data_IF_828129220661
#
_entry.id   IF_828129220661
#
_cell.length_a   1.000
_cell.length_b   1.000
_cell.length_c   1.000
_cell.angle_alpha   90.00
_cell.angle_beta   90.00
_cell.angle_gamma   90.00
#
_symmetry.space_group_name_H-M   'P 1'
#
loop_
_entity.id
_entity.type
_entity.pdbx_description
1 polymer ?
#
# COMPACT_ATOMS: atom_id res chain seq x y z
N UNK A 1 -4.52 6.83 9.50
CA UNK A 1 -5.24 5.16 9.07
C UNK A 1 -5.94 5.32 9.61
N UNK A 2 -6.79 4.11 8.84
CA UNK A 2 -8.01 4.26 9.01
C UNK A 2 -8.26 2.36 9.61
N UNK A 3 -8.58 1.48 10.22
CA UNK A 3 -9.22 0.09 10.37
C UNK A 3 -10.62 -0.27 9.91
N UNK A 4 -10.74 -1.38 9.29
CA UNK A 4 -11.53 -2.16 8.94
C UNK A 4 -11.84 -3.31 9.71
N UNK A 5 -12.75 -3.92 10.07
CA UNK A 5 -12.96 -5.40 10.50
C UNK A 5 -13.59 -6.14 9.86
N UNK A 6 -13.48 -7.48 9.21
CA UNK A 6 -14.66 -8.23 8.15
C UNK A 6 -13.99 -9.72 9.01
N UNK A 7 -14.83 -10.63 7.40
CA UNK A 7 -14.82 -11.63 7.93
C UNK A 7 -15.80 -13.00 8.83
N UNK A 8 -16.31 -13.97 9.10
CA UNK A 8 -16.45 -14.40 10.14
C UNK A 8 -16.20 -13.97 11.94
N UNK A 9 -17.04 -13.00 12.40
CA UNK A 9 -16.48 -12.90 13.58
C UNK A 9 -15.26 -12.01 13.60
N UNK A 10 -15.34 -10.80 12.42
CA UNK A 10 -14.45 -9.99 12.78
C UNK A 10 -13.26 -10.33 12.89
N UNK A 11 -12.62 -11.46 12.60
CA UNK A 11 -11.11 -11.83 12.91
C UNK A 11 -10.14 -11.42 11.72
N UNK A 12 -10.73 -10.86 10.46
CA UNK A 12 -9.97 -9.77 9.83
C UNK A 12 -9.84 -8.72 9.68
N UNK A 13 -8.42 -8.20 9.76
CA UNK A 13 -8.61 -6.74 9.81
C UNK A 13 -7.91 -6.02 8.43
N UNK A 14 -8.56 -4.80 8.19
CA UNK A 14 -7.95 -4.10 6.93
C UNK A 14 -7.67 -3.01 7.21
N UNK A 15 -6.05 -2.55 6.99
CA UNK A 15 -5.64 -1.29 7.50
C UNK A 15 -5.36 -0.32 6.63
N UNK A 16 -5.75 0.58 6.35
CA UNK A 16 -5.42 1.68 5.40
C UNK A 16 -4.49 2.86 5.98
N UNK A 17 -3.18 2.70 5.43
CA UNK A 17 -2.37 3.93 5.26
C UNK A 17 -2.57 4.92 4.28
N UNK A 18 -2.34 6.32 4.48
CA UNK A 18 -2.09 7.28 3.56
C UNK A 18 -0.86 7.68 3.32
N UNK A 19 0.38 7.44 3.29
CA UNK A 19 1.73 7.74 2.70
C UNK A 19 2.41 9.47 2.92
N UNK A 20 1.03 10.33 2.64
CA UNK A 20 1.64 11.55 2.86
C UNK A 20 1.83 12.09 4.09
N UNK A 21 1.26 11.48 5.19
CA UNK A 21 1.73 11.93 6.85
C UNK A 21 3.29 11.23 6.81
N UNK A 22 4.21 12.11 7.57
CA UNK A 22 5.41 11.72 7.77
C UNK A 22 5.26 10.96 9.00
N UNK A 23 4.21 11.12 9.71
CA UNK A 23 5.00 9.74 10.58
C UNK A 23 4.60 7.96 10.61
N UNK A 24 5.07 7.36 9.89
CA UNK A 24 4.40 6.39 9.11
C UNK A 24 5.67 5.37 9.18
N UNK A 25 7.22 5.47 9.30
CA UNK A 25 7.93 4.58 9.32
C UNK A 25 7.64 3.77 10.72
N UNK A 26 8.33 4.01 11.77
CA UNK A 26 8.06 3.75 13.12
C UNK A 26 7.03 3.25 13.65
N UNK A 27 5.98 4.19 13.54
CA UNK A 27 4.77 3.55 14.27
C UNK A 27 4.12 2.27 13.62
N UNK A 28 3.69 2.38 11.81
CA UNK A 28 3.57 0.89 11.31
C UNK A 28 4.29 0.02 11.69
N UNK A 29 6.01 -0.50 11.89
CA UNK A 29 6.32 -1.55 11.91
C UNK A 29 6.56 -2.33 13.37
N UNK A 30 6.07 -1.08 14.32
CA UNK A 30 5.68 -1.30 15.76
C UNK A 30 4.55 -1.97 16.26
N UNK A 31 3.61 -1.36 15.63
CA UNK A 31 2.48 -1.35 15.60
C UNK A 31 1.94 -3.12 15.11
N UNK A 32 1.86 -2.98 13.77
CA UNK A 32 1.40 -3.68 12.96
C UNK A 32 2.48 -4.71 13.11
N UNK A 33 3.56 -5.22 13.48
CA UNK A 33 4.71 -6.47 13.02
C UNK A 33 4.90 -6.42 11.51
N UNK A 34 5.11 -4.83 10.95
CA UNK A 34 5.19 -4.85 9.49
C UNK A 34 6.70 -4.72 9.11
N UNK A 35 7.12 -5.98 8.30
CA UNK A 35 8.56 -5.83 8.09
C UNK A 35 8.85 -4.12 7.68
N UNK A 36 10.33 -3.87 8.26
CA UNK A 36 10.46 -2.81 7.49
C UNK A 36 10.67 -2.50 6.21
N UNK A 37 11.40 -3.56 5.40
CA UNK A 37 11.44 -3.56 4.06
C UNK A 37 10.29 -3.40 2.97
N UNK A 38 9.07 -4.49 3.56
CA UNK A 38 7.98 -3.74 3.08
C UNK A 38 7.15 -2.35 3.59
N UNK A 39 7.74 -1.59 4.24
CA UNK A 39 7.31 -0.49 4.55
C UNK A 39 8.34 0.69 3.34
N UNK A 40 9.62 0.50 3.20
CA UNK A 40 10.01 0.93 2.02
C UNK A 40 9.69 0.44 0.63
N UNK A 41 9.47 -0.15 0.21
CA UNK A 41 8.64 -1.07 -0.87
C UNK A 41 7.39 -0.13 -1.06
N UNK A 42 6.16 -0.39 0.02
CA UNK A 42 5.52 0.23 -0.29
C UNK A 42 5.69 2.23 -0.45
N UNK A 43 5.96 3.00 0.28
CA UNK A 43 6.76 4.29 0.15
C UNK A 43 7.73 4.92 -0.83
N UNK A 44 7.62 4.12 -1.81
CA UNK A 44 8.85 4.29 -2.83
C UNK A 44 8.15 4.29 -4.34
N UNK A 45 7.61 5.38 -4.65
CA UNK A 45 7.10 5.94 -6.12
C UNK A 45 7.36 5.32 -7.09
N UNK A 46 9.08 5.19 -7.15
CA UNK A 46 9.35 4.41 -8.18
C UNK A 46 8.94 2.66 -8.50
N UNK A 47 8.66 2.28 -7.36
CA UNK A 47 8.66 0.73 -7.35
C UNK A 47 7.66 0.20 -8.46
N UNK A 48 8.18 -0.91 -8.86
CA UNK A 48 7.66 -1.14 -10.33
C UNK A 48 6.41 -2.55 -9.69
N UNK A 49 5.26 -2.34 -10.73
CA UNK A 49 4.18 -3.22 -10.12
C UNK A 49 4.34 -4.60 -10.44
N UNK A 50 4.32 -5.21 -9.66
CA UNK A 50 4.48 -6.91 -9.22
C UNK A 50 4.14 -7.26 -7.98
N UNK A 51 4.30 -8.87 -8.00
CA UNK A 51 3.64 -9.62 -6.60
C UNK A 51 4.96 -10.88 -6.39
N UNK A 52 4.70 -10.78 -5.00
CA UNK A 52 5.66 -11.43 -4.34
C UNK A 52 4.85 -12.03 -3.49
N UNK A 53 4.92 -13.53 -2.88
CA UNK A 53 4.76 -14.27 -1.96
C UNK A 53 6.20 -14.51 -1.02
N UNK A 54 6.14 -14.52 0.38
CA UNK A 54 7.34 -15.06 0.88
C UNK A 54 6.36 -15.95 2.18
N UNK A 55 7.23 -17.09 1.33
CA UNK A 55 6.93 -18.83 2.05
C UNK A 55 7.20 -18.83 3.41
N UNK A 56 8.61 -17.93 3.84
CA UNK A 56 8.94 -18.27 5.04
C UNK A 56 8.09 -17.66 6.55
N UNK A 57 7.70 -15.78 5.72
CA UNK A 57 7.04 -15.21 6.58
C UNK A 57 5.14 -15.46 6.20
N UNK A 58 5.00 -16.19 5.67
CA UNK A 58 3.58 -16.76 5.09
C UNK A 58 2.76 -15.14 4.61
N UNK A 59 3.27 -14.15 3.84
CA UNK A 59 2.89 -12.97 3.12
C UNK A 59 3.11 -13.42 1.77
N UNK A 60 2.16 -11.76 1.26
CA UNK A 60 1.84 -11.79 -0.15
C UNK A 60 1.92 -9.95 -0.05
N UNK A 61 2.67 -9.74 -0.84
CA UNK A 61 2.71 -8.40 -1.28
C UNK A 61 2.58 -8.19 -3.25
N UNK A 62 1.38 -6.95 -3.08
CA UNK A 62 1.19 -6.91 -4.42
C UNK A 62 1.16 -5.23 -4.59
N UNK A 63 2.07 -4.99 -5.22
CA UNK A 63 2.83 -2.97 -5.77
C UNK A 63 1.81 -3.15 -7.28
N UNK A 64 1.14 -2.00 -7.54
CA UNK A 64 0.24 -1.86 -8.31
C UNK A 64 0.12 -0.60 -9.28
N UNK A 65 -0.12 -0.09 -10.30
CA UNK A 65 -0.31 1.11 -11.00
C UNK A 65 -1.78 1.57 -10.46
N UNK A 66 -2.01 2.91 -10.83
CA UNK A 66 -2.71 3.44 -10.15
C UNK A 66 -3.09 4.38 -11.92
N UNK A 67 -4.53 4.27 -12.80
CA UNK A 67 -4.01 5.07 -13.97
C UNK A 67 -4.62 6.29 -12.88
N UNK A 68 -3.60 7.73 -13.52
CA UNK A 68 -4.09 9.33 -13.00
C UNK A 68 -5.07 9.70 -14.37
N UNK A 69 -6.20 9.52 -13.82
CA UNK A 69 -7.31 10.52 -14.39
C UNK A 69 -7.39 11.40 -14.78
N UNK A 70 -6.43 12.54 -13.75
CA UNK A 70 -6.51 13.69 -14.07
C UNK A 70 -4.85 14.08 -15.35
N UNK A 71 -4.35 13.16 -15.77
CA UNK A 71 -3.46 13.38 -16.71
C UNK A 71 -4.25 12.83 -18.51
N UNK A 72 -5.37 12.74 -18.62
CA UNK A 72 -6.08 11.92 -19.64
C UNK A 72 -6.90 12.96 -20.27
N UNK A 73 -7.22 14.15 -19.33
CA UNK A 73 -7.76 15.77 -19.80
C UNK A 73 -7.00 16.61 -20.66
N UNK A 74 -5.88 16.51 -20.43
CA UNK A 74 -4.75 17.21 -20.76
C UNK A 74 -3.91 17.42 -22.46
N UNK A 75 -4.70 16.10 -22.96
CA UNK A 75 -4.33 15.66 -24.15
C UNK A 75 -5.68 15.91 -25.25
N UNK A 76 -6.56 16.53 -25.37
CA UNK A 76 -7.24 16.99 -26.29
C UNK A 76 -7.86 18.12 -26.48
N UNK A 77 -7.45 19.31 -25.92
CA UNK A 77 -7.41 20.58 -26.05
C UNK A 77 -6.97 21.46 -26.99
N UNK A 78 -5.67 20.74 -28.18
CA UNK A 78 -5.30 21.33 -28.98
C UNK A 78 -5.53 20.06 -30.53
N UNK A 79 -7.05 20.42 -31.38
CA UNK A 79 -7.42 20.29 -32.49
C UNK A 79 -8.12 21.11 -32.98
#
# INVERSE_FOLDING_TARGET
MIEKRFGNNNELSWIIIHSEREMIDKQLVEDYGLDKELVSYALDKNERAHLQYDVKLDRLLLIFNLLDKTKEDNYYGNL
#
